data_IF_082996884182
#
_entry.id   IF_082996884182
#
_cell.length_a   1.000
_cell.length_b   1.000
_cell.length_c   1.000
_cell.angle_alpha   90.00
_cell.angle_beta   90.00
_cell.angle_gamma   90.00
#
_symmetry.space_group_name_H-M   'P 1'
#
loop_
_entity.id
_entity.type
_entity.pdbx_description
1 polymer ?
#
# COMPACT_ATOMS: atom_id res chain seq x y z
N UNK A 1 1.10 -22.10 -15.80
CA UNK A 1 1.07 -22.00 -13.97
C UNK A 1 0.16 -21.49 -13.80
N UNK A 2 -0.08 -21.09 -12.44
CA UNK A 2 -1.42 -20.58 -12.15
C UNK A 2 -0.81 -19.19 -11.58
N UNK A 3 0.64 -18.84 -11.44
CA UNK A 3 1.34 -17.63 -11.14
C UNK A 3 1.56 -16.78 -12.17
N UNK A 4 0.99 -15.69 -12.38
CA UNK A 4 0.94 -14.65 -13.42
C UNK A 4 2.13 -13.93 -13.61
N UNK A 5 2.98 -14.45 -13.33
CA UNK A 5 4.35 -13.55 -13.86
C UNK A 5 5.20 -13.51 -15.10
N UNK A 6 5.04 -12.33 -15.17
CA UNK A 6 5.10 -11.82 -16.92
C UNK A 6 6.84 -11.73 -16.87
N UNK A 7 7.37 -11.03 -15.63
CA UNK A 7 8.73 -10.74 -16.15
C UNK A 7 9.42 -11.80 -16.25
N UNK A 8 10.45 -11.94 -16.72
CA UNK A 8 11.53 -13.26 -17.09
C UNK A 8 12.42 -13.84 -16.11
N UNK A 9 12.83 -12.25 -15.31
CA UNK A 9 13.74 -12.17 -14.35
C UNK A 9 13.02 -12.83 -12.98
N UNK A 10 11.95 -12.60 -12.78
CA UNK A 10 11.51 -12.69 -11.81
C UNK A 10 10.52 -14.22 -11.96
N UNK A 11 10.15 -14.49 -12.69
CA UNK A 11 9.61 -15.84 -13.57
C UNK A 11 10.29 -17.32 -12.39
N UNK A 12 11.72 -16.63 -12.46
CA UNK A 12 12.85 -17.93 -12.01
C UNK A 12 12.54 -18.20 -10.40
N UNK A 13 12.00 -17.35 -9.87
CA UNK A 13 11.49 -17.86 -8.16
C UNK A 13 10.56 -18.30 -7.52
N UNK A 14 9.57 -18.24 -9.42
CA UNK A 14 8.06 -19.27 -9.51
C UNK A 14 8.47 -20.50 -10.18
N UNK A 15 9.24 -20.97 -10.49
CA UNK A 15 9.59 -22.04 -11.23
C UNK A 15 9.37 -23.71 -10.26
N UNK A 16 9.89 -23.59 -9.01
CA UNK A 16 9.81 -24.66 -8.06
C UNK A 16 8.56 -24.68 -7.15
N UNK A 17 7.94 -23.60 -7.37
CA UNK A 17 6.67 -23.53 -6.58
C UNK A 17 5.70 -24.28 -6.84
N UNK A 18 5.08 -24.93 -6.48
CA UNK A 18 3.76 -25.85 -6.51
C UNK A 18 2.64 -25.35 -5.98
N UNK A 19 1.65 -24.97 -6.89
CA UNK A 19 0.98 -24.12 -7.23
C UNK A 19 -0.45 -25.27 -7.53
N UNK A 20 -1.59 -24.71 -7.06
CA UNK A 20 -3.18 -25.81 -7.57
C UNK A 20 -3.28 -25.25 -8.48
N UNK A 21 -3.41 -25.65 -9.93
CA UNK A 21 -3.93 -25.56 -11.18
C UNK A 21 -5.04 -24.59 -11.08
N UNK A 22 -5.81 -24.66 -10.31
CA UNK A 22 -6.91 -23.62 -9.82
C UNK A 22 -6.81 -22.74 -9.45
N UNK A 23 -5.43 -22.42 -8.70
CA UNK A 23 -5.72 -21.22 -7.87
C UNK A 23 -4.48 -20.54 -9.18
N UNK A 24 -4.70 -18.44 -9.09
CA UNK A 24 -4.62 -17.74 -9.98
C UNK A 24 -3.80 -16.60 -8.76
N UNK A 25 -2.55 -16.69 -8.70
CA UNK A 25 -1.29 -15.46 -7.89
C UNK A 25 -1.46 -14.45 -8.92
N UNK A 26 -1.41 -13.57 -8.96
CA UNK A 26 -1.04 -11.99 -9.48
C UNK A 26 -0.30 -11.43 -8.59
N UNK A 27 0.95 -11.19 -9.75
CA UNK A 27 2.48 -10.82 -9.08
C UNK A 27 2.34 -9.47 -8.87
N UNK A 28 1.90 -8.92 -9.51
CA UNK A 28 1.58 -7.25 -10.03
C UNK A 28 0.02 -6.35 -9.33
N UNK A 29 0.13 -5.60 -8.52
CA UNK A 29 -0.70 -5.19 -7.74
C UNK A 29 -2.00 -4.65 -9.34
N UNK A 30 -1.89 -4.01 -10.35
CA UNK A 30 -2.56 -4.07 -11.57
C UNK A 30 -3.57 -5.22 -11.44
N UNK A 31 -2.50 -6.29 -11.95
CA UNK A 31 -3.41 -7.83 -11.85
C UNK A 31 -4.53 -7.91 -10.66
N UNK A 32 -3.98 -7.65 -9.14
CA UNK A 32 -4.88 -8.03 -8.08
C UNK A 32 -5.85 -6.90 -7.96
N UNK A 33 -5.30 -5.76 -8.50
CA UNK A 33 -6.49 -4.92 -9.02
C UNK A 33 -7.57 -5.07 -9.79
N UNK A 34 -7.38 -5.74 -11.01
CA UNK A 34 -8.45 -6.59 -11.77
C UNK A 34 -8.96 -7.36 -11.77
N UNK A 35 -8.81 -8.58 -10.94
CA UNK A 35 -8.96 -9.93 -10.81
C UNK A 35 -9.77 -10.42 -9.55
N UNK A 36 -9.56 -8.85 -8.06
CA UNK A 36 -10.13 -8.93 -7.02
C UNK A 36 -11.06 -7.75 -7.08
N UNK A 37 -11.91 -7.43 -7.71
CA UNK A 37 -12.45 -6.35 -7.23
C UNK A 37 -12.99 -5.79 -6.04
N UNK A 38 -13.43 -7.07 -5.36
CA UNK A 38 -14.20 -6.93 -3.76
C UNK A 38 -13.07 -6.58 -2.92
N UNK A 39 -12.04 -6.65 -3.18
CA UNK A 39 -10.61 -6.54 -2.26
C UNK A 39 -9.95 -4.95 -2.61
N UNK A 40 -10.64 -4.47 -3.64
CA UNK A 40 -9.91 -3.05 -4.24
C UNK A 40 -9.82 -2.01 -3.04
N UNK A 41 -10.62 -1.91 -2.29
CA UNK A 41 -10.39 -1.31 -1.24
C UNK A 41 -9.27 -0.82 0.05
N UNK A 42 -8.47 -2.14 -0.23
CA UNK A 42 -7.41 -2.65 0.24
C UNK A 42 -6.03 -1.44 -0.24
N UNK A 43 -6.13 -1.19 -1.27
CA UNK A 43 -5.51 -0.16 -2.18
C UNK A 43 -6.17 1.39 -2.21
N UNK A 44 -7.31 1.56 -1.33
CA UNK A 44 -7.39 2.90 -1.00
C UNK A 44 -7.26 3.59 0.75
N UNK A 45 -5.65 3.94 0.54
CA UNK A 45 -5.33 4.42 2.02
C UNK A 45 -5.71 5.13 2.49
N UNK A 46 -6.84 6.22 2.02
CA UNK A 46 -7.64 6.89 2.95
C UNK A 46 -8.36 5.66 3.74
N UNK A 47 -8.92 4.80 3.26
CA UNK A 47 -10.09 3.71 4.01
C UNK A 47 -9.11 2.93 4.87
N UNK A 48 -7.84 2.63 4.35
CA UNK A 48 -7.31 1.52 5.05
C UNK A 48 -6.75 2.46 6.46
N UNK A 49 -6.23 4.17 6.51
CA UNK A 49 -5.93 4.66 7.67
C UNK A 49 -7.07 4.84 8.63
N UNK A 50 -8.08 5.73 8.04
CA UNK A 50 -9.86 5.57 8.87
C UNK A 50 -9.71 4.21 9.10
N UNK A 51 -10.00 3.50 8.60
CA UNK A 51 -9.98 1.85 9.63
C UNK A 51 -9.43 1.78 11.12
N UNK A 52 -8.51 2.08 10.78
CA UNK A 52 -7.25 1.50 11.51
C UNK A 52 -7.32 3.28 12.79
N UNK A 53 -8.52 4.00 12.74
CA UNK A 53 -8.35 5.22 13.98
C UNK A 53 -7.49 5.80 13.75
N UNK A 54 -6.75 6.45 12.52
CA UNK A 54 -5.82 7.48 12.22
C UNK A 54 -6.90 8.63 11.74
N UNK A 55 -6.49 9.76 11.94
CA UNK A 55 -7.46 10.84 11.86
C UNK A 55 -6.78 11.24 10.05
N UNK A 56 -7.33 11.46 9.77
CA UNK A 56 -6.95 10.86 8.19
C UNK A 56 -8.21 11.81 6.92
N UNK A 57 -7.73 12.68 5.86
CA UNK A 57 -8.60 13.46 5.22
C UNK A 57 -8.17 13.16 3.84
N UNK A 58 -9.01 13.02 2.76
CA UNK A 58 -8.51 13.81 1.46
C UNK A 58 -8.25 15.35 1.28
N UNK A 59 -7.01 15.63 0.58
CA UNK A 59 -6.82 16.66 0.52
C UNK A 59 -8.10 17.60 -0.29
N UNK A 60 -8.15 19.14 0.37
CA UNK A 60 -9.01 19.98 0.25
C UNK A 60 -10.05 19.94 1.68
N UNK A 61 -9.55 18.90 2.85
CA UNK A 61 -10.25 19.17 3.87
C UNK A 61 -8.30 19.14 4.67
N UNK A 62 -8.17 20.45 5.52
CA UNK A 62 -6.98 21.20 5.59
C UNK A 62 -6.50 20.39 7.33
N UNK A 63 -5.60 19.69 7.48
CA UNK A 63 -4.79 19.28 8.81
C UNK A 63 -5.26 20.34 10.02
N UNK A 64 -5.70 19.76 11.12
CA UNK A 64 -5.64 21.03 12.15
C UNK A 64 -3.84 20.96 12.79
N UNK A 65 -3.49 19.65 13.03
CA UNK A 65 -2.43 19.59 13.37
C UNK A 65 -1.07 19.44 12.35
N UNK A 66 0.69 19.71 12.43
CA UNK A 66 1.58 19.41 11.49
C UNK A 66 2.61 19.02 12.83
N UNK A 67 3.47 17.85 11.98
CA UNK A 67 3.51 17.94 10.89
C UNK A 67 2.57 16.76 10.32
N UNK A 68 2.11 16.08 9.08
CA UNK A 68 1.72 15.82 8.56
C UNK A 68 1.84 14.54 7.46
N UNK A 69 1.80 13.49 7.51
CA UNK A 69 2.62 12.61 5.67
C UNK A 69 1.02 12.80 4.79
N UNK A 70 1.91 13.16 3.50
CA UNK A 70 0.68 13.29 2.71
C UNK A 70 1.19 12.36 1.74
N UNK A 71 0.33 11.48 0.78
CA UNK A 71 0.30 10.32 -0.12
C UNK A 71 -0.82 10.56 -1.15
N UNK A 72 -0.69 9.37 -2.45
CA UNK A 72 -1.79 9.30 -3.08
C UNK A 72 -3.14 8.03 -2.35
N UNK A 73 -4.29 8.75 -2.63
CA UNK A 73 -5.30 7.91 -2.28
C UNK A 73 -4.31 6.50 -2.72
N UNK A 74 -4.93 6.08 -3.73
CA UNK A 74 -4.43 5.02 -4.74
C UNK A 74 -2.99 5.22 -5.46
N UNK A 75 -2.16 4.07 -5.12
CA UNK A 75 -0.80 3.61 -5.60
C UNK A 75 -0.41 2.52 -5.83
N UNK A 76 -0.74 2.17 -6.95
CA UNK A 76 -0.74 0.68 -7.76
C UNK A 76 0.74 0.28 -7.60
N UNK A 77 1.80 1.11 -7.86
CA UNK A 77 3.15 1.08 -8.28
C UNK A 77 3.66 1.19 -6.81
N UNK A 78 3.16 1.30 -5.77
CA UNK A 78 4.16 1.34 -4.55
C UNK A 78 5.60 2.50 -4.12
N UNK A 79 6.36 2.10 -3.87
CA UNK A 79 7.52 2.22 -3.76
C UNK A 79 7.58 3.86 -2.93
N UNK A 80 6.34 4.36 -1.90
CA UNK A 80 6.02 5.37 -2.09
C UNK A 80 6.25 6.98 -2.95
N UNK A 81 5.53 6.55 -4.24
CA UNK A 81 5.69 7.59 -4.77
C UNK A 81 4.80 8.71 -4.93
N UNK A 82 5.04 10.01 -4.79
CA UNK A 82 4.29 11.05 -4.77
C UNK A 82 4.18 11.58 -2.92
N UNK A 83 4.80 10.52 -2.24
CA UNK A 83 4.63 10.78 -0.68
C UNK A 83 5.20 12.06 -0.10
N UNK A 84 4.91 12.58 1.03
CA UNK A 84 5.79 13.86 1.71
C UNK A 84 5.45 14.21 2.89
N UNK A 85 6.23 14.25 3.73
CA UNK A 85 5.85 15.46 4.79
C UNK A 85 5.61 16.47 4.76
N UNK A 86 4.53 17.21 5.25
CA UNK A 86 3.89 18.29 5.29
C UNK A 86 3.97 18.88 7.05
N UNK A 87 5.00 20.03 6.64
CA UNK A 87 5.34 20.51 8.15
C UNK A 87 4.75 21.59 8.31
N UNK A 88 3.87 22.45 8.11
CA UNK A 88 2.26 23.51 8.18
C UNK A 88 1.81 23.84 7.02
N UNK A 89 0.94 24.26 6.90
CA UNK A 89 -0.26 24.69 6.57
C UNK A 89 0.10 24.98 5.00
N UNK A 90 0.69 26.36 5.58
CA UNK A 90 1.65 26.32 3.90
C UNK A 90 2.52 25.55 2.65
N UNK A 91 2.77 24.53 3.81
CA UNK A 91 3.34 23.29 2.85
C UNK A 91 2.25 22.69 2.22
N UNK A 92 1.19 22.38 3.07
CA UNK A 92 0.29 21.66 2.33
C UNK A 92 -1.02 22.33 1.36
N UNK A 93 -0.89 23.80 1.67
CA UNK A 93 -1.45 24.76 0.64
C UNK A 93 -0.50 24.81 -1.18
N UNK A 94 0.46 24.85 -1.06
CA UNK A 94 1.68 24.66 -1.93
C UNK A 94 1.65 22.66 -2.63
N UNK A 95 1.17 22.01 -1.82
CA UNK A 95 1.39 20.35 -2.01
C UNK A 95 -0.04 20.05 -2.44
N UNK A 96 -1.02 20.70 -2.55
CA UNK A 96 -1.99 20.26 -2.63
C UNK A 96 -2.55 19.48 -4.28
N UNK A 97 -2.87 18.65 -3.95
CA UNK A 97 -3.37 17.88 -5.17
C UNK A 97 -4.42 16.73 -5.10
N UNK A 98 -5.42 16.84 -6.01
CA UNK A 98 -6.56 16.08 -5.86
C UNK A 98 -5.70 14.48 -6.06
N UNK A 99 -6.65 13.70 -5.44
CA UNK A 99 -6.85 12.35 -5.04
C UNK A 99 -5.30 11.98 -4.47
N UNK A 100 -5.14 12.94 -3.36
CA UNK A 100 -4.32 13.02 -2.57
C UNK A 100 -4.68 12.91 -1.19
N UNK A 101 -4.31 12.27 -0.19
CA UNK A 101 -4.65 12.74 1.57
C UNK A 101 -3.82 12.55 2.22
N UNK A 102 -4.09 13.23 3.36
CA UNK A 102 -3.37 13.14 4.81
C UNK A 102 -3.18 12.20 5.76
N UNK A 103 -2.61 12.04 6.37
CA UNK A 103 -2.61 11.10 7.86
C UNK A 103 -1.67 11.80 9.19
N UNK A 104 -1.84 11.96 10.00
CA UNK A 104 -0.60 11.88 10.83
C UNK A 104 1.26 11.40 10.40
N UNK A 105 2.07 12.10 10.75
CA UNK A 105 3.35 11.85 10.03
C UNK A 105 3.71 10.22 11.87
N UNK A 106 3.93 9.24 11.20
CA UNK A 106 3.80 8.16 12.49
C UNK A 106 5.56 7.88 12.32
N UNK A 107 5.68 8.53 13.95
CA UNK A 107 7.00 7.61 14.48
C UNK A 107 7.21 6.67 14.84
N UNK A 108 8.64 6.29 14.82
CA UNK A 108 8.73 4.58 14.88
C UNK A 108 9.90 4.17 14.36
N UNK A 109 10.31 2.83 14.35
CA UNK A 109 10.62 1.67 13.60
C UNK A 109 9.76 1.49 12.36
N UNK A 110 10.60 1.45 10.96
CA UNK A 110 9.70 0.87 10.02
C UNK A 110 9.39 -0.39 9.49
N UNK A 111 8.50 -1.07 9.74
CA UNK A 111 8.86 -2.89 10.07
C UNK A 111 7.68 -2.84 8.91
N UNK A 112 7.84 -3.51 7.28
CA UNK A 112 7.17 -4.32 6.61
C UNK A 112 6.42 -5.56 7.00
N UNK A 113 5.50 -6.26 6.63
CA UNK A 113 4.94 -7.74 7.52
C UNK A 113 4.42 -7.85 6.02
N UNK A 114 4.54 -9.15 5.55
CA UNK A 114 3.93 -9.62 4.36
C UNK A 114 3.41 -10.70 4.82
N UNK A 115 2.26 -10.98 4.57
CA UNK A 115 0.91 -12.35 5.38
C UNK A 115 0.24 -12.88 3.94
N UNK A 116 0.71 -14.39 4.30
CA UNK A 116 -0.21 -15.12 3.18
C UNK A 116 -1.39 -15.67 4.28
N UNK A 117 -2.57 -15.53 3.64
CA UNK A 117 -3.97 -15.47 3.89
C UNK A 117 -4.42 -16.83 3.17
N UNK A 118 -5.10 -18.06 3.67
CA UNK A 118 -5.66 -18.83 3.51
C UNK A 118 -7.49 -19.08 4.35
N UNK A 119 -8.11 -18.63 3.58
CA UNK A 119 -10.15 -18.79 4.11
C UNK A 119 -9.87 -17.71 5.17
N UNK A 120 -9.12 -16.66 5.36
CA UNK A 120 -9.03 -15.48 6.09
C UNK A 120 -8.33 -15.52 7.24
N UNK A 121 -7.85 -17.15 6.96
CA UNK A 121 -6.72 -17.38 8.34
C UNK A 121 -5.33 -17.12 7.92
N UNK A 122 -4.48 -15.99 8.49
CA UNK A 122 -2.93 -16.60 8.54
C UNK A 122 -2.46 -17.88 8.50
N UNK A 123 -1.73 -17.85 7.62
CA UNK A 123 -0.95 -18.87 7.34
C UNK A 123 0.38 -19.04 7.30
N UNK A 124 0.85 -17.83 6.77
CA UNK A 124 2.23 -17.86 7.33
C UNK A 124 2.95 -15.90 6.95
N UNK A 125 3.55 -15.71 7.53
CA UNK A 125 4.02 -14.22 7.62
C UNK A 125 5.84 -13.87 7.92
N UNK A 126 5.86 -12.91 7.45
CA UNK A 126 7.58 -12.31 7.80
C UNK A 126 7.28 -10.83 7.84
N UNK A 127 8.12 -10.40 8.97
CA UNK A 127 8.75 -9.08 9.14
C UNK A 127 9.85 -8.65 8.51
N UNK A 128 10.15 -7.70 8.22
CA UNK A 128 11.28 -7.21 7.67
C UNK A 128 11.39 -5.52 8.48
N UNK A 129 12.48 -5.13 9.21
CA UNK A 129 13.05 -3.76 9.14
C UNK A 129 13.09 -3.52 8.33
N UNK A 130 12.80 -1.57 8.30
CA UNK A 130 13.25 -0.52 6.97
C UNK A 130 14.37 -0.69 7.70
N UNK A 131 15.63 -0.61 6.13
CA UNK A 131 16.80 0.50 6.61
C UNK A 131 16.46 1.55 6.24
N UNK A 132 16.94 2.54 7.06
CA UNK A 132 16.34 4.57 6.96
C UNK A 132 17.91 4.53 6.18
N UNK A 133 16.91 4.71 4.91
CA UNK A 133 18.37 5.40 3.49
C UNK A 133 18.75 6.73 4.26
#
# INVERSE_FOLDING_TARGET
MPICEIDPWRTQYFAKVACPAHVFIPTEDSDAWLWNPQHRWTYDKLAVATRQGLEAAPHGVAPKTYPVFSKPVYNLKGMGVGSRTLRSQADYEAAYQPGHMWMPLLEGEHISSDVALVDGAPKWWRHAAGIAS
#
